data_IF_653617781760
#
_entry.id   IF_653617781760
#
_cell.length_a   1.000
_cell.length_b   1.000
_cell.length_c   1.000
_cell.angle_alpha   90.00
_cell.angle_beta   90.00
_cell.angle_gamma   90.00
#
_symmetry.space_group_name_H-M   'P 1'
#
loop_
_entity.id
_entity.type
_entity.pdbx_description
1 polymer ?
#
# COMPACT_ATOMS: atom_id res chain seq x y z
N UNK A 1 -1.50 -16.90 -26.22
CA UNK A 1 -0.72 -16.47 -26.64
C UNK A 1 -0.90 -14.60 -26.54
N UNK A 2 -1.95 -13.84 -27.11
CA UNK A 2 -1.83 -12.83 -26.65
C UNK A 2 -1.90 -12.18 -25.36
N UNK A 3 -2.36 -13.22 -24.36
CA UNK A 3 -2.72 -13.01 -22.76
C UNK A 3 -1.19 -13.11 -22.10
N UNK A 4 -0.20 -13.89 -22.92
CA UNK A 4 1.51 -13.95 -22.23
C UNK A 4 1.87 -12.70 -22.84
N UNK A 5 1.85 -12.24 -24.15
CA UNK A 5 2.08 -10.77 -24.68
C UNK A 5 2.20 -9.91 -23.10
N UNK A 6 0.38 -9.70 -22.86
CA UNK A 6 0.16 -8.64 -22.20
C UNK A 6 0.89 -8.78 -20.66
N UNK A 7 1.44 -10.18 -20.08
CA UNK A 7 1.73 -10.18 -19.14
C UNK A 7 3.07 -10.43 -19.21
N UNK A 8 3.89 -10.10 -20.32
CA UNK A 8 5.08 -10.77 -20.53
C UNK A 8 6.52 -9.72 -19.79
N UNK A 9 5.94 -8.90 -19.40
CA UNK A 9 6.69 -7.67 -18.73
C UNK A 9 6.33 -7.03 -16.95
N UNK A 10 5.00 -8.44 -16.47
CA UNK A 10 4.09 -8.43 -15.18
C UNK A 10 4.97 -8.69 -14.44
N UNK A 11 5.24 -7.89 -12.76
CA UNK A 11 5.74 -8.49 -11.85
C UNK A 11 4.52 -9.79 -11.34
N UNK A 12 5.18 -10.90 -11.37
CA UNK A 12 4.22 -11.97 -10.35
C UNK A 12 3.46 -11.25 -9.01
N UNK A 13 2.20 -11.89 -9.11
CA UNK A 13 1.12 -11.47 -8.10
C UNK A 13 2.21 -11.44 -6.58
N UNK A 14 3.19 -12.38 -5.92
CA UNK A 14 3.75 -12.69 -5.01
C UNK A 14 5.10 -11.29 -5.14
N UNK A 15 5.91 -11.28 -6.09
CA UNK A 15 6.98 -10.17 -5.97
C UNK A 15 5.88 -8.47 -5.89
N UNK A 16 5.16 -8.37 -6.31
CA UNK A 16 4.13 -7.59 -6.05
C UNK A 16 3.79 -7.61 -4.06
N UNK A 17 3.23 -8.33 -3.67
CA UNK A 17 3.52 -8.44 -2.22
C UNK A 17 4.36 -8.32 -1.66
N UNK A 18 5.59 -8.54 -1.77
CA UNK A 18 6.99 -8.48 -0.95
C UNK A 18 7.42 -7.22 -1.22
N UNK A 19 7.13 -6.40 -1.94
CA UNK A 19 7.40 -5.00 -2.23
C UNK A 19 6.35 -4.21 -1.11
N UNK A 20 5.19 -4.40 -1.48
CA UNK A 20 4.35 -3.76 -0.79
C UNK A 20 4.58 -4.23 0.89
N UNK A 21 5.38 -5.26 1.27
CA UNK A 21 5.25 -5.45 2.53
C UNK A 21 6.38 -5.07 2.61
N UNK A 22 7.53 -4.92 2.17
CA UNK A 22 8.86 -4.09 2.35
C UNK A 22 8.33 -2.55 2.81
N UNK A 23 7.95 -1.16 1.58
CA UNK A 23 7.25 -0.52 1.64
C UNK A 23 6.36 -0.14 3.00
N UNK A 24 5.63 -1.26 3.17
CA UNK A 24 4.55 -0.72 4.41
C UNK A 24 4.82 -0.86 5.74
N UNK A 25 6.38 -1.80 5.74
CA UNK A 25 6.82 -2.41 7.06
C UNK A 25 8.02 -1.03 7.61
N UNK A 26 8.47 -0.61 6.06
CA UNK A 26 9.85 -0.15 6.04
C UNK A 26 8.92 1.80 7.04
N UNK A 27 7.92 2.04 5.80
CA UNK A 27 7.31 3.23 5.85
C UNK A 27 6.50 3.64 7.49
N UNK A 28 5.93 2.11 8.12
CA UNK A 28 5.72 2.19 9.66
C UNK A 28 6.58 2.40 10.46
N UNK A 29 7.66 1.97 10.31
CA UNK A 29 8.85 1.96 11.33
C UNK A 29 9.44 3.66 10.84
N UNK A 30 9.54 3.85 9.52
CA UNK A 30 9.99 5.30 9.34
C UNK A 30 9.10 6.57 10.13
N UNK A 31 7.45 6.39 9.91
CA UNK A 31 6.37 6.84 10.55
C UNK A 31 6.95 7.34 11.97
N UNK A 32 6.87 6.06 12.43
CA UNK A 32 6.75 6.01 14.11
C UNK A 32 7.98 6.54 14.51
N UNK A 33 9.16 6.49 14.06
CA UNK A 33 10.39 6.92 14.50
C UNK A 33 10.88 8.66 14.07
N UNK A 34 10.24 8.96 12.91
CA UNK A 34 10.03 10.57 12.75
C UNK A 34 8.71 11.09 13.97
N UNK A 35 7.70 10.49 13.92
CA UNK A 35 7.13 11.24 15.20
C UNK A 35 7.67 11.45 16.57
N UNK A 36 8.69 10.57 16.79
CA UNK A 36 9.39 10.60 18.01
C UNK A 36 10.16 12.11 18.34
N UNK A 37 10.74 12.44 16.88
CA UNK A 37 11.26 14.10 16.44
C UNK A 37 10.57 14.97 16.17
N UNK A 38 9.76 14.92 15.23
CA UNK A 38 8.77 16.37 14.91
C UNK A 38 8.03 15.18 13.93
N UNK A 39 6.65 15.54 14.08
CA UNK A 39 5.57 15.57 13.63
C UNK A 39 5.29 15.93 12.45
N UNK A 40 5.20 17.22 12.00
CA UNK A 40 5.46 17.38 10.59
C UNK A 40 6.41 16.94 9.74
N UNK A 41 7.30 16.12 10.00
CA UNK A 41 8.50 15.60 8.53
C UNK A 41 7.55 13.43 9.12
N UNK A 42 6.88 13.42 9.87
CA UNK A 42 6.44 12.31 10.11
C UNK A 42 5.15 12.57 9.29
N UNK A 43 4.30 13.13 8.84
CA UNK A 43 3.13 13.38 8.31
C UNK A 43 3.88 13.49 6.69
N UNK A 44 5.14 13.95 6.03
CA UNK A 44 5.63 13.88 4.72
C UNK A 44 6.05 12.46 4.39
N UNK A 45 6.83 12.02 5.28
CA UNK A 45 7.58 10.83 5.35
C UNK A 45 6.09 9.45 4.90
N UNK A 46 5.37 9.59 5.74
CA UNK A 46 4.15 9.11 5.36
C UNK A 46 3.37 8.87 4.22
N UNK A 47 3.20 10.74 4.12
CA UNK A 47 2.79 10.80 2.83
C UNK A 47 3.52 10.25 1.66
N UNK A 48 5.17 10.06 1.42
CA UNK A 48 5.67 9.66 0.99
C UNK A 48 5.36 8.21 0.49
N UNK A 49 5.72 7.57 1.33
CA UNK A 49 5.06 6.00 1.53
C UNK A 49 4.03 5.73 0.88
N UNK A 50 3.01 6.31 1.41
CA UNK A 50 1.72 6.27 0.86
C UNK A 50 1.59 6.82 -0.44
N UNK A 51 2.19 7.66 -1.20
CA UNK A 51 2.40 7.71 -2.71
C UNK A 51 3.33 6.55 -3.55
N UNK A 52 4.22 5.76 -2.71
CA UNK A 52 4.82 4.71 -3.50
C UNK A 52 3.82 3.27 -3.82
N UNK A 53 2.96 3.46 -2.25
CA UNK A 53 1.95 2.56 -2.18
C UNK A 53 0.87 2.66 -3.15
N UNK A 54 0.49 4.26 -3.21
CA UNK A 54 -0.61 4.48 -4.60
C UNK A 54 -0.05 3.81 -5.78
N UNK A 55 1.17 4.15 -6.10
CA UNK A 55 1.46 3.72 -7.63
C UNK A 55 2.15 2.60 -7.89
N UNK A 56 2.04 1.86 -6.52
CA UNK A 56 1.81 0.34 -6.79
C UNK A 56 0.41 -0.59 -6.88
N UNK A 57 -0.26 0.34 -5.69
CA UNK A 57 -1.72 -0.43 -6.19
C UNK A 57 -2.89 0.37 -7.55
N UNK A 58 -1.86 1.25 -8.30
CA UNK A 58 -2.35 1.41 -9.67
C UNK A 58 -1.81 0.78 -10.48
N UNK A 59 -0.59 0.50 -10.67
CA UNK A 59 0.06 -0.67 -10.94
C UNK A 59 -0.66 -2.28 -11.14
N UNK A 60 -0.98 -2.72 -9.93
CA UNK A 60 -1.51 -3.31 -9.66
C UNK A 60 -3.07 -3.56 -10.19
N UNK A 61 -3.70 -2.55 -9.90
CA UNK A 61 -5.05 -2.94 -10.55
C UNK A 61 -4.76 -2.49 -12.37
N UNK A 62 -4.12 -1.90 -12.71
CA UNK A 62 -3.97 -1.76 -14.33
C UNK A 62 -3.59 -3.29 -14.70
N UNK A 63 -2.81 -4.09 -14.24
CA UNK A 63 -2.45 -5.39 -14.27
C UNK A 63 -4.10 -6.34 -14.17
N UNK A 64 -4.70 -6.06 -13.10
CA UNK A 64 -5.95 -6.53 -13.12
C UNK A 64 -6.75 -6.57 -14.35
N UNK A 65 -6.89 -5.17 -14.59
CA UNK A 65 -7.82 -4.63 -15.52
C UNK A 65 -7.57 -5.15 -17.44
N UNK A 66 -6.35 -5.32 -17.03
CA UNK A 66 -5.26 -6.02 -18.62
C UNK A 66 -5.70 -7.57 -18.41
N UNK A 67 -5.48 -8.47 -17.40
CA UNK A 67 -6.36 -9.73 -16.97
C UNK A 67 -7.74 -10.00 -18.19
N UNK A 68 -8.67 -9.12 -17.35
CA UNK A 68 -9.99 -9.64 -17.39
C UNK A 68 -10.42 -9.03 -18.56
N UNK A 69 -9.48 -7.80 -19.18
CA UNK A 69 -9.77 -7.30 -20.70
C UNK A 69 -9.17 -8.30 -21.64
N UNK A 70 -8.47 -8.94 -21.54
CA UNK A 70 -7.73 -9.91 -22.51
C UNK A 70 -8.86 -10.74 -23.02
N UNK A 71 -8.30 -10.63 -24.78
CA UNK A 71 -9.18 -11.56 -25.54
C UNK A 71 -8.98 -13.26 -24.89
N UNK A 72 -9.57 -14.25 -24.92
CA UNK A 72 -9.32 -15.45 -24.45
C UNK A 72 -9.04 -15.91 -22.84
N UNK A 73 -9.37 -14.63 -21.92
CA UNK A 73 -9.65 -15.11 -20.40
C UNK A 73 -10.78 -15.72 -20.21
N UNK A 74 -10.78 -16.47 -19.27
CA UNK A 74 -12.06 -17.61 -18.51
C UNK A 74 -11.47 -18.99 -18.40
N UNK A 75 -9.91 -19.00 -18.59
CA UNK A 75 -9.46 -20.47 -17.88
C UNK A 75 -9.71 -20.24 -16.61
N UNK A 76 -9.28 -21.82 -15.46
CA UNK A 76 -9.32 -21.88 -14.22
C UNK A 76 -7.67 -21.26 -13.80
N UNK A 77 -7.05 -21.39 -14.28
CA UNK A 77 -5.59 -20.81 -14.12
C UNK A 77 -5.54 -19.20 -14.54
N UNK A 78 -6.60 -18.84 -15.62
CA UNK A 78 -6.56 -17.11 -15.68
C UNK A 78 -7.05 -16.82 -14.29
N UNK A 79 -8.28 -17.33 -13.93
CA UNK A 79 -9.00 -16.85 -12.98
C UNK A 79 -8.55 -16.54 -11.58
N UNK A 80 -7.63 -17.64 -11.44
CA UNK A 80 -6.71 -18.24 -9.91
C UNK A 80 -5.30 -16.65 -10.14
N UNK A 81 -5.00 -16.66 -11.11
CA UNK A 81 -4.34 -15.23 -11.41
C UNK A 81 -4.83 -14.40 -10.71
N UNK A 82 -5.77 -13.66 -11.58
CA UNK A 82 -6.60 -12.66 -11.23
C UNK A 82 -7.13 -12.38 -9.81
N UNK A 83 -7.69 -13.33 -9.14
CA UNK A 83 -7.84 -13.26 -7.97
C UNK A 83 -6.27 -13.04 -7.06
N UNK A 84 -5.55 -13.75 -7.27
CA UNK A 84 -3.87 -13.68 -6.77
C UNK A 84 -3.81 -12.07 -6.69
N UNK A 85 -4.14 -11.31 -7.86
CA UNK A 85 -3.57 -9.46 -7.82
C UNK A 85 -4.60 -9.00 -7.19
N UNK A 86 -5.56 -9.45 -7.04
CA UNK A 86 -6.88 -9.03 -6.50
C UNK A 86 -6.43 -8.73 -4.85
N UNK A 87 -6.10 -9.77 -4.37
CA UNK A 87 -5.52 -10.09 -2.96
C UNK A 87 -4.30 -8.97 -2.73
N UNK A 88 -3.42 -8.99 -3.58
CA UNK A 88 -2.58 -8.50 -3.37
C UNK A 88 -2.36 -6.63 -3.36
N UNK A 89 -3.72 -6.44 -4.18
CA UNK A 89 -4.16 -5.29 -4.63
C UNK A 89 -4.94 -4.77 -2.77
N UNK A 90 -6.07 -5.62 -2.44
CA UNK A 90 -6.66 -5.65 -1.11
C UNK A 90 -5.14 -5.37 0.10
N UNK A 91 -4.21 -6.29 0.27
CA UNK A 91 -2.95 -6.01 0.68
C UNK A 91 -2.62 -4.44 0.85
N UNK A 92 -2.16 -4.02 -0.34
CA UNK A 92 -1.49 -2.11 -0.43
C UNK A 92 -2.31 -1.95 0.02
N UNK A 93 -3.69 -1.71 -0.32
CA UNK A 93 -4.64 -0.48 0.37
C UNK A 93 -4.86 -1.31 2.13
N UNK A 94 -4.75 -2.26 2.46
CA UNK A 94 -4.80 -2.43 4.05
C UNK A 94 -3.39 -1.45 4.42
N UNK A 95 -2.32 -1.69 3.32
CA UNK A 95 -0.68 -1.13 4.24
C UNK A 95 -1.25 0.48 3.85
N UNK A 96 -1.70 0.64 3.51
CA UNK A 96 -1.99 2.30 3.21
C UNK A 96 -2.63 2.93 4.08
N UNK A 97 -4.02 1.73 4.68
CA UNK A 97 -4.43 2.35 5.86
C UNK A 97 -3.81 2.09 7.09
N UNK A 98 -2.96 1.49 7.28
CA UNK A 98 -2.00 0.94 8.37
C UNK A 98 -1.29 2.27 8.81
N UNK A 99 -0.41 3.24 7.50
CA UNK A 99 0.52 3.95 7.94
C UNK A 99 -0.79 5.02 8.18
N UNK A 100 -1.65 5.60 7.46
CA UNK A 100 -2.34 6.38 7.80
C UNK A 100 -3.15 6.60 9.13
N UNK A 101 -3.23 5.29 9.86
CA UNK A 101 -3.70 5.01 11.46
C UNK A 101 -3.17 4.76 12.10
N UNK A 102 -1.38 4.66 11.73
CA UNK A 102 -0.14 5.30 12.54
C UNK A 102 -0.03 6.48 12.94
N UNK A 103 -0.26 7.69 11.72
CA UNK A 103 -0.38 9.27 11.88
C UNK A 103 -1.15 9.88 12.57
N UNK A 104 -2.76 8.83 12.09
CA UNK A 104 -3.75 9.15 13.13
C UNK A 104 -3.38 9.12 14.59
N UNK A 105 -2.80 7.96 15.08
CA UNK A 105 -3.09 7.66 17.05
C UNK A 105 -2.13 8.88 17.68
N UNK A 106 -0.45 8.27 16.53
CA UNK A 106 0.23 9.63 17.35
C UNK A 106 -0.23 11.24 17.39
N UNK A 107 -0.67 12.02 16.41
CA UNK A 107 -1.71 13.12 16.29
C UNK A 107 -2.39 13.09 17.30
N UNK A 108 -3.26 12.65 18.24
CA UNK A 108 -4.17 12.02 18.81
C UNK A 108 -3.54 12.44 20.13
N UNK A 109 -2.31 10.80 20.61
CA UNK A 109 -1.64 10.92 21.60
C UNK A 109 -1.27 12.33 21.71
N UNK A 110 -0.84 13.16 20.51
CA UNK A 110 -0.53 14.51 21.25
C UNK A 110 -1.10 15.84 21.27
N UNK A 111 -2.37 15.73 21.01
CA UNK A 111 -3.68 16.32 21.56
C UNK A 111 -3.59 16.19 22.80
N UNK A 112 -4.01 15.16 23.04
CA UNK A 112 -4.41 14.66 24.52
C UNK A 112 -3.09 15.05 25.48
N UNK A 113 -1.89 15.32 25.45
CA UNK A 113 -0.86 15.66 25.93
C UNK A 113 -0.23 17.50 26.09
N UNK A 114 -1.00 18.20 24.87
CA UNK A 114 -1.06 19.82 24.87
C UNK A 114 -2.64 19.93 25.65
N UNK A 115 -3.80 19.21 25.70
CA UNK A 115 -5.08 20.01 26.30
C UNK A 115 -4.75 19.32 27.67
N UNK A 116 -4.19 18.79 28.11
CA UNK A 116 -4.12 17.98 29.60
C UNK A 116 -3.35 18.90 30.92
N UNK A 117 -2.32 20.26 30.18
CA UNK A 117 -1.80 20.76 30.34
C UNK A 117 -2.27 22.33 30.96
N UNK A 118 -3.49 22.81 30.79
CA UNK A 118 -4.21 23.83 31.02
C UNK A 118 -4.80 23.69 32.29
N UNK A 119 -4.88 23.17 33.35
CA UNK A 119 -5.17 23.17 34.73
C UNK A 119 -4.19 23.66 35.60
N UNK A 120 -3.40 24.27 35.79
CA UNK A 120 -2.23 25.11 36.64
C UNK A 120 -2.34 25.97 36.58
#
# INVERSE_FOLDING_TARGET
>A
MILEVVLQGALSPEAIAYIMAAVGVIGALSVYGVMQLDRRWAAYVAFLFELVLAVLFAYTVNIVYALYGAPGFGSVEDIALGVAYQRVAAGILSAMLLLAGVVSIGYYIELQKTGGGGHE
#
